data_IF_418116539423
#
_entry.id   IF_418116539423
#
_cell.length_a   1.000
_cell.length_b   1.000
_cell.length_c   1.000
_cell.angle_alpha   90.00
_cell.angle_beta   90.00
_cell.angle_gamma   90.00
#
_symmetry.space_group_name_H-M   'P 1'
#
loop_
_entity.id
_entity.type
_entity.pdbx_description
1 polymer ?
#
# COMPACT_ATOMS: atom_id res chain seq x y z
N UNK A 1 7.87 -2.87 -9.72
CA UNK A 1 8.61 -2.49 -8.57
C UNK A 1 7.94 -2.49 -7.51
N UNK A 2 8.77 -2.63 -6.36
CA UNK A 2 7.83 -2.76 -4.80
C UNK A 2 8.81 -1.52 -4.08
N UNK A 3 7.93 -1.09 -3.24
CA UNK A 3 8.46 0.03 -1.84
C UNK A 3 7.58 -0.55 -0.88
N UNK A 4 8.67 -0.51 0.24
CA UNK A 4 7.77 -1.14 1.53
C UNK A 4 7.99 0.49 2.69
N UNK A 5 7.37 0.49 3.50
CA UNK A 5 7.16 1.78 4.47
C UNK A 5 7.16 1.69 5.55
N UNK A 6 7.91 2.01 6.77
CA UNK A 6 7.54 1.49 7.69
C UNK A 6 7.25 2.63 8.78
N UNK A 7 5.85 2.51 9.59
CA UNK A 7 5.37 3.73 10.70
C UNK A 7 5.98 3.42 12.00
N UNK A 8 5.70 4.49 12.90
CA UNK A 8 6.08 4.25 14.01
C UNK A 8 4.93 3.94 14.86
N UNK A 9 4.16 3.76 14.69
CA UNK A 9 2.45 3.39 14.85
C UNK A 9 2.99 1.76 14.65
N UNK A 10 3.91 1.22 14.32
CA UNK A 10 3.91 -0.34 14.41
C UNK A 10 3.12 -0.78 12.91
N UNK A 11 2.97 0.13 12.00
CA UNK A 11 2.45 -0.89 10.73
C UNK A 11 2.93 0.10 9.69
N UNK A 12 3.17 -0.67 8.62
CA UNK A 12 3.57 -0.91 7.40
C UNK A 12 2.91 -0.48 5.91
N UNK A 13 3.43 -0.25 4.85
CA UNK A 13 2.95 -0.58 3.57
C UNK A 13 4.06 -1.48 2.79
N UNK A 14 3.51 -2.27 2.09
CA UNK A 14 4.02 -2.75 0.36
C UNK A 14 3.53 -1.92 -0.72
N UNK A 15 4.06 -1.16 -1.57
CA UNK A 15 3.35 -0.39 -2.50
C UNK A 15 3.93 -0.87 -3.56
N UNK A 16 2.86 -1.58 -4.89
CA UNK A 16 3.46 -2.11 -6.02
C UNK A 16 2.88 -1.10 -6.75
N UNK A 17 3.42 -1.22 -8.25
CA UNK A 17 3.43 -0.68 -9.20
C UNK A 17 4.15 -1.33 -10.09
N UNK A 18 2.83 -1.60 -11.18
CA UNK A 18 2.55 -2.79 -12.41
C UNK A 18 2.93 -1.91 -13.45
N UNK A 19 3.74 -0.98 -13.63
CA UNK A 19 3.85 0.02 -14.95
C UNK A 19 4.11 -1.85 -16.54
N UNK A 20 3.05 -1.97 -16.58
CA UNK A 20 3.32 -2.74 -17.83
C UNK A 20 3.50 -1.94 -19.34
N UNK A 21 4.66 -1.72 -19.61
CA UNK A 21 5.26 -1.55 -21.04
C UNK A 21 3.96 -1.82 -21.63
N UNK A 22 3.30 -1.35 -22.77
CA UNK A 22 2.56 -1.37 -23.74
C UNK A 22 0.78 -1.05 -23.13
N UNK A 23 0.91 0.15 -22.37
CA UNK A 23 -0.83 0.46 -22.89
C UNK A 23 -1.99 0.90 -21.45
N UNK A 24 -1.46 -0.15 -20.73
CA UNK A 24 -2.48 -0.04 -19.30
C UNK A 24 -1.87 0.73 -18.34
N UNK A 25 -2.78 2.12 -17.83
CA UNK A 25 -2.39 3.34 -16.95
C UNK A 25 -1.98 2.94 -15.81
N UNK A 26 -0.51 3.07 -15.09
CA UNK A 26 -0.29 3.41 -13.78
C UNK A 26 -1.23 2.86 -12.86
N UNK A 27 -1.22 1.10 -12.98
CA UNK A 27 -2.05 0.60 -11.32
C UNK A 27 -0.86 0.72 -10.46
N UNK A 28 -1.41 1.82 -9.61
CA UNK A 28 -0.54 1.04 -8.24
C UNK A 28 -1.35 0.04 -7.02
N UNK A 29 -0.68 -0.77 -6.53
CA UNK A 29 -1.79 -1.26 -5.10
C UNK A 29 -0.61 -1.28 -3.71
N UNK A 30 -1.30 -1.31 -3.17
CA UNK A 30 -1.27 -0.99 -2.06
C UNK A 30 -1.36 -2.04 -0.74
N UNK A 31 -0.85 -2.72 0.18
CA UNK A 31 -1.04 -3.88 1.29
C UNK A 31 -0.51 -3.19 2.69
N UNK A 32 -1.25 -3.07 3.80
CA UNK A 32 -0.81 -3.51 5.21
C UNK A 32 -0.08 -3.69 5.51
N UNK A 33 1.45 -3.63 6.02
CA UNK A 33 2.31 -4.50 6.56
C UNK A 33 2.17 -4.30 8.31
N UNK A 34 1.88 -5.76 9.20
CA UNK A 34 2.12 -5.25 10.08
C UNK A 34 3.44 -5.21 11.04
N UNK A 35 3.99 -5.28 12.24
CA UNK A 35 5.35 -4.66 12.68
C UNK A 35 6.03 -6.13 12.27
N UNK A 36 5.98 -6.95 11.88
CA UNK A 36 6.68 -8.20 11.51
C UNK A 36 7.77 -7.99 10.10
N UNK A 37 6.51 -7.29 9.40
CA UNK A 37 6.31 -6.93 8.20
C UNK A 37 5.65 -7.73 7.22
N UNK A 38 4.71 -8.41 7.79
CA UNK A 38 3.84 -9.59 7.39
C UNK A 38 2.36 -8.71 7.09
N UNK A 39 1.82 -9.26 5.78
CA UNK A 39 0.09 -8.78 5.37
C UNK A 39 -0.38 -8.52 6.76
N UNK A 40 -0.88 -7.73 6.99
CA UNK A 40 -1.80 -7.36 8.06
C UNK A 40 -3.39 -6.71 7.20
N UNK A 41 -3.98 -7.71 7.93
CA UNK A 41 -5.34 -8.17 6.73
C UNK A 41 -6.36 -7.24 8.27
N UNK A 42 -6.21 -7.12 9.24
CA UNK A 42 -7.07 -7.17 10.68
C UNK A 42 -7.22 -5.66 10.65
N UNK A 43 -7.35 -4.57 9.45
CA UNK A 43 -7.10 -2.90 9.44
C UNK A 43 -8.52 -2.39 8.84
N UNK A 44 -8.97 -1.47 9.79
CA UNK A 44 -10.09 -0.67 8.31
C UNK A 44 -9.95 -0.02 7.51
N UNK A 45 -8.53 -0.46 7.14
CA UNK A 45 -7.85 0.58 5.55
C UNK A 45 -8.32 -0.39 4.89
N UNK A 46 -7.79 -1.34 4.59
CA UNK A 46 -7.93 -2.78 3.09
C UNK A 46 -8.73 -4.23 4.21
N UNK A 47 -9.00 -5.02 3.76
CA UNK A 47 -9.04 -6.55 4.14
C UNK A 47 -7.97 -7.48 3.67
N UNK A 48 -7.35 -6.78 2.58
CA UNK A 48 -6.65 -7.72 1.29
C UNK A 48 -5.25 -6.72 0.93
N UNK A 49 -5.83 -6.58 0.02
CA UNK A 49 -5.05 -5.20 -1.26
C UNK A 49 -6.23 -4.50 -2.07
N UNK A 50 -5.85 -2.67 -1.91
CA UNK A 50 -6.35 -1.71 -2.81
C UNK A 50 -5.28 -1.51 -3.88
N UNK A 51 -5.93 -2.42 -5.29
CA UNK A 51 -5.29 -2.11 -6.14
C UNK A 51 -6.06 -0.62 -7.54
N UNK A 52 -5.61 -0.53 -8.56
CA UNK A 52 -6.10 0.22 -9.55
C UNK A 52 -5.93 1.82 -8.76
N UNK A 53 -5.17 2.22 -8.20
CA UNK A 53 -4.65 3.46 -7.45
C UNK A 53 -3.69 4.34 -8.02
N UNK A 54 -4.43 5.47 -8.21
CA UNK A 54 -3.71 6.55 -8.75
C UNK A 54 -2.51 6.93 -7.89
N UNK A 55 -1.25 7.39 -7.75
CA UNK A 55 -0.44 7.64 -6.93
C UNK A 55 -0.71 8.41 -5.39
N UNK A 56 -1.71 9.20 -6.59
CA UNK A 56 -2.32 10.25 -5.21
C UNK A 56 -3.60 9.19 -4.56
N UNK A 57 -3.67 8.85 -4.56
CA UNK A 57 -4.27 7.56 -3.62
C UNK A 57 -3.47 6.64 -2.83
N UNK A 58 -2.03 6.61 -3.28
CA UNK A 58 -1.40 5.75 -2.37
C UNK A 58 -0.73 6.70 -1.52
N UNK A 59 -0.63 8.06 -2.00
CA UNK A 59 -0.09 8.96 -0.45
C UNK A 59 -1.29 8.72 0.77
N UNK A 60 -2.21 9.58 -0.17
CA UNK A 60 -2.95 9.61 0.88
C UNK A 60 -3.50 7.82 1.86
N UNK A 61 -3.30 7.05 0.81
CA UNK A 61 -3.08 5.39 2.14
C UNK A 61 -2.16 5.25 3.08
N UNK A 62 -1.20 6.13 2.47
CA UNK A 62 -0.07 6.03 3.55
C UNK A 62 -0.12 6.43 4.72
N UNK A 63 -0.46 8.06 4.61
CA UNK A 63 -0.68 8.89 5.45
C UNK A 63 -2.05 8.42 6.34
N UNK A 64 -2.86 7.45 5.85
CA UNK A 64 -3.96 6.99 6.82
C UNK A 64 -3.16 5.77 7.80
N UNK A 65 -2.45 4.65 7.18
CA UNK A 65 -1.88 4.01 7.29
C UNK A 65 -0.76 4.20 8.73
N UNK A 66 0.08 5.40 8.34
CA UNK A 66 0.79 6.14 9.52
C UNK A 66 -0.50 6.39 10.89
N UNK A 67 -1.79 6.51 10.46
CA UNK A 67 -1.96 7.10 12.18
C UNK A 67 -3.34 5.99 12.24
N UNK A 68 -3.31 5.01 11.56
CA UNK A 68 -3.75 3.73 12.90
C UNK A 68 -2.83 3.69 14.11
#
# INVERSE_FOLDING_TARGET
>A
MQLIYSFANGYGASVINSDTSYGTANQWEIAVLDNQGDLCYDTPITEDVLGHLSFGDVEKTLVRISRL
#
